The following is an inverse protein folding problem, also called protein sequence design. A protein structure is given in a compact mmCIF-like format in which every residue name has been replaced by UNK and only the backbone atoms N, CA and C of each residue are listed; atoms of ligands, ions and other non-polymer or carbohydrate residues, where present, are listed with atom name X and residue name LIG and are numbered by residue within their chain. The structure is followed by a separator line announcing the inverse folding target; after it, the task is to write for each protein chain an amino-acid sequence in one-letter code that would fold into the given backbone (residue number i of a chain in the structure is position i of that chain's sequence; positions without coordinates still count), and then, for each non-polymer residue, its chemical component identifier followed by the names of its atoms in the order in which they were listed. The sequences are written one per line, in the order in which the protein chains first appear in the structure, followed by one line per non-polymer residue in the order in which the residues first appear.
data_IF_767276377532
#
_entry.id   IF_767276377532
#
_cell.length_a   1.000
_cell.length_b   1.000
_cell.length_c   1.000
_cell.angle_alpha   90.00
_cell.angle_beta   90.00
_cell.angle_gamma   90.00
#
_symmetry.space_group_name_H-M   'P 1'
#
loop_
_entity.id
_entity.type
_entity.pdbx_description
1 polymer ?
#
# COMPACT_ATOMS: atom_id res chain seq x y z
N UNK A 1 -3.21 -10.63 13.43
CA UNK A 1 -4.70 -11.67 12.88
C UNK A 1 -5.29 -11.36 14.30
N UNK A 2 -5.27 -11.77 15.49
CA UNK A 2 -5.86 -11.76 17.06
C UNK A 2 -5.98 -9.91 17.20
N UNK A 3 -4.84 -9.23 17.11
CA UNK A 3 -5.75 -7.96 17.49
C UNK A 3 -6.70 -7.59 16.27
N UNK A 4 -6.50 -7.94 15.16
CA UNK A 4 -7.51 -6.85 13.95
C UNK A 4 -8.92 -7.54 14.02
N UNK A 5 -9.13 -8.74 14.58
CA UNK A 5 -10.58 -9.21 14.75
C UNK A 5 -10.80 -8.23 15.98
N UNK A 6 -9.86 -7.95 17.06
CA UNK A 6 -10.24 -6.92 18.21
C UNK A 6 -10.26 -5.67 18.03
N UNK A 7 -10.66 -5.30 16.82
CA UNK A 7 -10.67 -4.42 16.66
C UNK A 7 -9.68 -3.31 16.02
N UNK A 8 -8.42 -3.46 16.35
CA UNK A 8 -7.04 -2.68 16.37
C UNK A 8 -6.14 -2.82 15.02
N UNK A 9 -5.92 -1.57 14.40
CA UNK A 9 -5.28 -1.70 13.12
C UNK A 9 -4.07 -2.11 13.09
N UNK A 10 -3.79 -2.65 11.91
CA UNK A 10 -2.52 -2.73 11.36
C UNK A 10 -1.64 -2.47 10.31
N UNK A 11 -0.75 -2.30 10.00
CA UNK A 11 -0.05 -1.74 8.83
C UNK A 11 1.20 -2.52 8.43
N UNK A 12 0.54 -2.13 7.11
CA UNK A 12 1.59 -3.05 5.98
C UNK A 12 2.62 -2.38 4.85
N UNK A 13 3.54 -2.67 4.60
CA UNK A 13 4.28 -2.03 3.56
C UNK A 13 4.19 -2.96 1.93
N UNK A 14 3.41 -3.03 1.15
CA UNK A 14 2.43 -3.63 -0.33
C UNK A 14 3.17 -4.46 -0.43
N UNK A 15 4.48 -3.94 -0.80
CA UNK A 15 4.96 -4.67 -2.06
C UNK A 15 6.59 -5.67 -0.73
N UNK A 16 6.57 -5.38 0.36
CA UNK A 16 7.43 -6.53 1.64
C UNK A 16 9.04 -5.72 0.94
N UNK A 17 10.07 -6.82 1.98
CA UNK A 17 11.32 -5.99 1.62
C UNK A 17 11.97 -6.52 0.83
N UNK A 18 11.88 -7.75 -0.23
CA UNK A 18 12.00 -7.62 -1.43
C UNK A 18 11.82 -7.85 -2.70
N UNK A 19 10.82 -6.75 -3.28
CA UNK A 19 9.90 -6.64 -4.13
C UNK A 19 9.71 -7.42 -5.04
N UNK A 20 9.46 -6.94 -6.40
CA UNK A 20 9.76 -5.55 -6.89
C UNK A 20 8.97 -4.01 -6.72
N UNK A 21 9.53 -2.83 -6.17
CA UNK A 21 9.05 -1.78 -6.16
C UNK A 21 7.94 -1.99 -6.58
N UNK A 22 6.43 -0.93 -5.74
CA UNK A 22 4.68 -1.41 -6.09
C UNK A 22 4.01 -2.41 -6.60
N UNK A 23 4.40 -3.46 -6.24
CA UNK A 23 4.00 -4.59 -6.40
C UNK A 23 3.70 -5.28 -5.41
N UNK A 24 2.76 -5.31 -5.30
CA UNK A 24 1.47 -5.90 -4.36
C UNK A 24 1.42 -7.75 -3.51
N UNK A 25 2.80 -8.07 -2.43
CA UNK A 25 2.87 -9.32 -2.02
C UNK A 25 1.09 -9.65 -1.83
N UNK A 26 1.21 -11.05 -1.86
CA UNK A 26 0.08 -11.53 -1.56
C UNK A 26 -0.36 -11.65 0.14
N UNK A 27 1.04 -10.92 1.04
CA UNK A 27 0.33 -11.11 2.57
C UNK A 27 -0.32 -10.29 3.13
N UNK A 28 -1.03 -9.36 2.48
CA UNK A 28 -2.14 -8.08 3.08
C UNK A 28 -3.57 -8.85 2.84
N UNK A 29 -3.37 -9.44 1.78
CA UNK A 29 -4.83 -10.30 1.57
C UNK A 29 -4.60 -11.50 2.25
N UNK A 30 -4.18 -12.19 2.32
CA UNK A 30 -4.17 -13.52 3.41
C UNK A 30 -4.45 -12.79 4.88
N UNK A 31 -3.91 -11.74 5.28
CA UNK A 31 -4.32 -11.29 6.76
C UNK A 31 -5.63 -10.92 6.86
N UNK A 32 -6.08 -10.19 5.13
CA UNK A 32 -7.27 -9.76 5.33
C UNK A 32 -8.52 -10.78 5.23
N UNK A 33 -8.55 -11.84 4.72
CA UNK A 33 -9.60 -12.68 4.75
C UNK A 33 -9.27 -13.83 5.86
N UNK A 34 -8.27 -14.06 6.43
CA UNK A 34 -7.88 -14.52 7.63
C UNK A 34 -8.69 -13.86 8.58
N UNK A 35 -8.70 -12.54 8.75
CA UNK A 35 -9.18 -11.51 10.12
C UNK A 35 -10.54 -10.91 10.10
N UNK A 36 -11.19 -11.21 8.36
CA UNK A 36 -12.72 -10.75 8.13
C UNK A 36 -12.58 -9.48 8.24
N UNK A 37 -11.39 -8.55 7.83
CA UNK A 37 -11.21 -7.07 7.92
C UNK A 37 -10.85 -6.45 6.67
N UNK A 38 -11.12 -5.45 6.50
CA UNK A 38 -11.26 -4.82 5.00
C UNK A 38 -9.12 -4.35 4.87
N UNK A 39 -8.90 -4.24 3.68
CA UNK A 39 -7.47 -3.18 3.35
C UNK A 39 -8.05 -1.95 3.28
N UNK A 40 -7.73 -1.00 3.81
CA UNK A 40 -7.41 0.72 3.43
C UNK A 40 -6.21 0.91 2.39
N UNK A 41 -6.36 0.97 1.62
CA UNK A 41 -5.10 1.60 0.63
C UNK A 41 -4.61 3.01 0.98
N UNK A 42 -3.28 3.07 1.24
CA UNK A 42 -2.72 4.30 1.32
C UNK A 42 -1.64 4.76 0.78
N UNK A 43 -1.15 5.56 0.42
CA UNK A 43 -0.28 6.35 -0.35
C UNK A 43 0.51 7.67 0.43
N UNK A 44 1.56 8.19 0.13
CA UNK A 44 1.74 9.64 0.67
C UNK A 44 3.15 9.72 -0.24
N UNK A 45 3.26 11.18 -0.41
CA UNK A 45 3.58 11.86 -1.05
C UNK A 45 4.61 13.58 -0.28
N UNK A 46 5.29 13.62 -0.43
CA UNK A 46 5.78 15.13 -0.31
C UNK A 46 6.51 16.15 -1.14
N UNK A 47 6.77 17.58 -0.80
CA UNK A 47 7.32 18.32 -2.08
C UNK A 47 8.55 18.26 -1.75
N UNK A 48 9.66 17.78 -0.79
CA UNK A 48 10.53 17.71 -0.63
C UNK A 48 11.29 16.32 0.23
N UNK A 49 11.91 15.79 -0.21
CA UNK A 49 12.72 14.40 -0.18
C UNK A 49 14.19 14.02 -0.48
N UNK A 50 14.66 13.28 -0.14
CA UNK A 50 15.68 12.53 -0.45
C UNK A 50 15.56 10.64 -1.36
N UNK A 51 15.79 10.91 -2.58
CA UNK A 51 15.64 9.42 -3.26
C UNK A 51 16.74 8.70 -2.67
N UNK A 52 16.62 7.36 -2.30
CA UNK A 52 17.61 6.55 -2.07
C UNK A 52 17.47 5.55 -3.46
N UNK A 53 18.78 4.79 -3.48
CA UNK A 53 19.26 4.08 -4.77
C UNK A 53 18.79 2.64 -4.31
N UNK A 54 17.68 2.32 -3.16
CA UNK A 54 17.35 1.08 -3.04
C UNK A 54 16.51 0.59 -3.69
N UNK A 55 16.30 -0.72 -4.03
CA UNK A 55 15.42 -1.33 -5.22
C UNK A 55 13.84 -0.83 -5.23
N UNK A 56 13.48 -0.60 -4.01
CA UNK A 56 12.25 0.37 -4.13
C UNK A 56 12.11 1.96 -4.33
N UNK A 57 13.16 2.37 -3.86
CA UNK A 57 13.79 3.98 -4.73
C UNK A 57 13.05 4.57 -3.22
N UNK A 58 13.01 4.42 -2.29
CA UNK A 58 12.98 4.50 -0.81
C UNK A 58 12.99 6.21 -0.92
N UNK A 59 11.51 7.18 -0.79
CA UNK A 59 12.32 8.52 -0.61
C UNK A 59 11.90 8.61 1.24
N UNK A 60 12.82 9.62 1.20
CA UNK A 60 13.13 9.78 2.89
C UNK A 60 12.55 11.42 2.91
N UNK A 61 11.26 11.89 3.30
CA UNK A 61 11.28 13.44 3.70
C UNK A 61 12.47 14.26 4.30
N UNK A 62 12.31 15.66 3.61
CA UNK A 62 13.37 16.36 4.63
C UNK A 62 12.90 17.21 5.96
N UNK A 63 13.69 17.50 6.24
CA UNK A 63 13.21 18.30 7.83
C UNK A 63 12.11 19.61 7.38
N UNK A 64 10.81 19.65 8.01
CA UNK A 64 9.57 20.82 7.29
C UNK A 64 9.65 20.55 5.72
N UNK A 65 9.49 19.56 5.36
CA UNK A 65 8.24 18.74 4.32
C UNK A 65 6.90 18.93 4.29
N UNK A 66 6.22 19.29 3.55
CA UNK A 66 5.16 18.85 3.76
C UNK A 66 4.24 17.74 3.41
N UNK A 67 3.83 16.89 3.82
CA UNK A 67 3.55 15.35 3.76
C UNK A 67 2.04 15.42 3.32
N UNK A 68 1.95 14.87 2.42
CA UNK A 68 0.24 14.53 1.95
C UNK A 68 -0.25 13.24 1.89
N UNK A 69 -1.18 12.92 2.74
CA UNK A 69 -1.60 11.07 2.95
C UNK A 69 -2.91 11.10 1.89
N UNK A 70 -2.83 10.16 1.52
CA UNK A 70 -4.05 9.80 0.65
C UNK A 70 -4.07 8.07 1.11
N UNK A 71 -5.67 8.22 0.98
CA UNK A 71 -6.20 7.26 1.37
C UNK A 71 -7.35 6.69 -0.13
N UNK A 72 -7.46 5.10 -0.33
CA UNK A 72 -7.80 4.54 -1.20
C UNK A 72 -9.44 4.18 -0.98
N UNK A 73 -10.07 3.36 -2.04
CA UNK A 73 -11.68 2.59 -1.53
C UNK A 73 -10.68 1.82 -0.74
N UNK A 74 -11.41 1.43 0.42
CA UNK A 74 -11.20 0.28 1.11
C UNK A 74 -11.55 -1.06 0.48
N UNK A 75 -10.59 -2.05 0.34
CA UNK A 75 -10.58 -3.72 -0.41
C UNK A 75 -11.54 -4.41 0.27
N UNK A 76 -12.66 -4.87 0.32
CA UNK A 76 -13.02 -6.19 1.08
C UNK A 76 -12.98 -7.49 0.61
N UNK A 77 -11.57 -8.10 1.03
CA UNK A 77 -11.57 -9.47 0.65
C UNK A 77 -12.44 -10.41 1.61
N UNK A 78 -13.13 -11.39 0.51
CA UNK A 78 -13.94 -12.70 1.27
C UNK A 78 -13.16 -13.43 2.08
N UNK A 79 -13.76 -14.32 2.89
CA UNK A 79 -12.88 -15.69 3.92
C UNK A 79 -12.74 -16.75 3.40
N UNK A 80 -11.66 -17.47 3.43
CA UNK A 80 -11.46 -18.65 2.48
C UNK A 80 -11.47 -18.21 1.26
N UNK A 81 -10.38 -17.45 0.74
CA UNK A 81 -10.06 -17.32 -0.84
C UNK A 81 -9.29 -18.76 -1.36
N UNK A 82 -9.48 -18.78 -2.08
CA UNK A 82 -8.67 -19.93 -3.23
C UNK A 82 -7.47 -19.11 -4.33
N UNK A 83 -6.53 -19.56 -4.61
CA UNK A 83 -5.14 -19.09 -4.74
C UNK A 83 -5.41 -18.50 -6.12
N UNK A 84 -6.55 -18.36 -6.95
CA UNK A 84 -6.82 -17.76 -8.47
C UNK A 84 -7.69 -16.67 -7.66
N UNK A 85 -8.60 -16.38 -7.08
CA UNK A 85 -9.29 -15.18 -6.38
C UNK A 85 -8.36 -14.58 -5.39
N UNK A 86 -7.61 -15.07 -4.72
CA UNK A 86 -6.44 -13.84 -4.20
C UNK A 86 -5.85 -13.71 -4.80
N UNK A 87 -5.27 -14.01 -6.26
CA UNK A 87 -4.25 -13.44 -7.21
C UNK A 87 -4.93 -12.26 -7.56
N UNK A 88 -6.62 -12.15 -8.08
CA UNK A 88 -7.24 -11.64 -8.58
C UNK A 88 -7.24 -10.23 -7.78
N UNK A 89 -7.88 -10.56 -6.33
CA UNK A 89 -7.64 -9.71 -5.13
C UNK A 89 -6.49 -8.39 -4.78
N UNK A 90 -5.08 -9.46 -5.07
CA UNK A 90 -4.01 -8.59 -5.22
C UNK A 90 -4.23 -8.07 -6.35
N UNK A 91 -4.18 -8.14 -7.35
CA UNK A 91 -4.28 -6.99 -8.35
C UNK A 91 -4.88 -6.09 -8.25
N UNK A 92 -6.05 -5.91 -7.68
CA UNK A 92 -7.48 -5.15 -7.97
C UNK A 92 -6.61 -3.99 -6.49
N UNK A 93 -5.60 -4.65 -5.49
CA UNK A 93 -4.96 -3.29 -4.08
C UNK A 93 -4.00 -3.10 -5.06
N UNK A 94 -3.20 -3.38 -5.56
CA UNK A 94 -1.95 -3.45 -6.83
C UNK A 94 -2.52 -2.11 -7.46
N UNK A 95 -3.46 -2.49 -8.23
CA UNK A 95 -4.14 -1.21 -9.12
C UNK A 95 -4.37 0.16 -8.52
N UNK A 96 -5.20 -0.07 -7.15
CA UNK A 96 -5.57 0.50 -6.36
C UNK A 96 -4.21 1.79 -5.64
N UNK A 97 -3.22 1.11 -5.21
CA UNK A 97 -1.88 2.00 -5.39
C UNK A 97 -1.99 2.35 -5.99
N UNK A 98 -1.21 1.80 -6.86
CA UNK A 98 -0.56 2.41 -8.05
C UNK A 98 -1.23 3.51 -8.65
N UNK A 99 -2.39 3.32 -8.79
CA UNK A 99 -3.28 4.98 -9.29
C UNK A 99 -3.27 5.71 -8.19
N UNK A 100 -3.23 5.52 -7.13
CA UNK A 100 -3.33 6.67 -5.71
C UNK A 100 -1.80 7.37 -5.57
N UNK A 101 -0.94 6.33 -5.78
CA UNK A 101 0.38 7.39 -6.37
C UNK A 101 0.27 7.91 -7.03
N UNK A 102 0.54 7.16 -8.21
CA UNK A 102 -0.03 8.45 -9.29
C UNK A 102 -0.36 9.70 -9.55
N UNK A 103 -1.53 9.46 -8.69
CA UNK A 103 -2.41 11.22 -8.30
C UNK A 103 -1.76 12.10 -6.91
N UNK A 104 -0.67 11.17 -6.21
CA UNK A 104 -0.04 11.74 -4.94
C UNK A 104 0.94 12.28 -5.08
N UNK A 105 1.84 11.96 -6.10
CA UNK A 105 2.83 12.39 -6.67
C UNK A 105 2.99 13.49 -7.57
N UNK A 106 1.41 13.25 -8.63
CA UNK A 106 1.40 14.59 -9.37
C UNK A 106 0.92 15.74 -9.06
N UNK A 107 0.13 15.45 -7.70
CA UNK A 107 0.15 16.87 -7.04
C UNK A 107 1.27 17.76 -6.37
N UNK A 108 2.45 16.79 -6.82
CA UNK A 108 3.89 17.56 -6.16
C UNK A 108 4.67 17.59 -7.05
N UNK A 109 3.74 17.71 -8.65
CA UNK A 109 4.67 18.09 -9.65
C UNK A 109 5.65 17.04 -10.22
N UNK A 110 5.28 15.65 -9.94
CA UNK A 110 6.43 14.68 -9.79
C UNK A 110 5.64 13.30 -10.60
N UNK A 111 6.65 12.62 -11.22
CA UNK A 111 5.90 11.63 -11.84
C UNK A 111 6.12 9.85 -10.98
N UNK A 112 7.11 10.24 -9.99
CA UNK A 112 7.38 9.26 -8.95
C UNK A 112 8.78 10.31 -8.23
N UNK A 113 8.47 9.50 -6.35
CA UNK A 113 9.60 10.32 -5.70
C UNK A 113 10.81 9.66 -6.03
#
# INVERSE_FOLDING_TARGET
IRNMRDGRNAGIVADGSQGPARVVQAGSIVLSSRAGVPILPMVWSCNRYKRFGSWDGTALPLPFSKIDFFYGEPLIVPPKIKSEEMEKQRLILENRLNNLYAKAWALQDKTEH
#
